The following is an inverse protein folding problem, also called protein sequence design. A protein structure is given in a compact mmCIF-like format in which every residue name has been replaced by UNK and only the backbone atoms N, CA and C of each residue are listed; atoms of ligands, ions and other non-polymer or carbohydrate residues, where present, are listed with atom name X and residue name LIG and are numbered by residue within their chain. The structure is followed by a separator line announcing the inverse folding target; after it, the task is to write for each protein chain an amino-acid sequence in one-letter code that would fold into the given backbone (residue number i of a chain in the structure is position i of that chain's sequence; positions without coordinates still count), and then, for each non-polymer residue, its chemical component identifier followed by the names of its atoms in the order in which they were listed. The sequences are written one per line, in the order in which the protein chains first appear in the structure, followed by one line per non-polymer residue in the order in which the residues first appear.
data_IF_309412725849
#
_entry.id   IF_309412725849
#
_cell.length_a   1.000
_cell.length_b   1.000
_cell.length_c   1.000
_cell.angle_alpha   90.00
_cell.angle_beta   90.00
_cell.angle_gamma   90.00
#
_symmetry.space_group_name_H-M   'P 1'
#
loop_
_entity.id
_entity.type
_entity.pdbx_description
1 polymer ?
#
# COMPACT_ATOMS: atom_id res chain seq x y z
N UNK A 1 -20.92 -29.75 -24.61
CA UNK A 1 -21.73 -28.51 -23.51
C UNK A 1 -20.68 -28.67 -22.42
N UNK A 2 -19.61 -28.26 -22.08
CA UNK A 2 -19.34 -28.63 -20.62
C UNK A 2 -19.63 -27.38 -20.10
N UNK A 3 -20.43 -27.73 -18.60
CA UNK A 3 -21.21 -26.63 -17.87
C UNK A 3 -19.87 -26.50 -16.71
N UNK A 4 -20.06 -24.71 -16.73
CA UNK A 4 -19.16 -24.41 -16.12
C UNK A 4 -18.05 -23.72 -16.75
N UNK A 5 -18.31 -22.66 -17.94
CA UNK A 5 -17.53 -21.37 -18.00
C UNK A 5 -18.13 -20.05 -17.75
N UNK A 6 -16.94 -19.38 -16.91
CA UNK A 6 -16.81 -17.78 -16.48
C UNK A 6 -17.64 -17.21 -17.64
N UNK A 7 -18.48 -16.28 -17.86
CA UNK A 7 -18.67 -15.35 -18.72
C UNK A 7 -18.08 -14.57 -19.33
N UNK A 8 -16.86 -14.16 -18.31
CA UNK A 8 -15.65 -13.41 -18.49
C UNK A 8 -13.95 -14.01 -17.65
N UNK A 9 -12.98 -14.00 -18.11
CA UNK A 9 -11.71 -14.41 -17.50
C UNK A 9 -11.85 -14.05 -16.41
N UNK A 10 -11.68 -14.79 -15.57
CA UNK A 10 -11.67 -14.32 -13.73
C UNK A 10 -9.94 -13.58 -13.56
N UNK A 11 -10.57 -12.16 -13.05
CA UNK A 11 -9.88 -11.35 -12.46
C UNK A 11 -8.79 -11.93 -11.82
N UNK A 12 -7.23 -12.02 -12.10
CA UNK A 12 -6.34 -11.65 -11.23
C UNK A 12 -6.01 -11.05 -10.14
N UNK A 13 -6.87 -11.06 -8.75
CA UNK A 13 -6.36 -9.83 -7.63
C UNK A 13 -5.11 -9.56 -7.96
N UNK A 14 -4.40 -9.02 -7.46
CA UNK A 14 -3.16 -8.46 -7.36
C UNK A 14 -2.43 -9.46 -6.41
N UNK A 15 -1.01 -9.68 -6.25
CA UNK A 15 -0.66 -10.25 -5.18
C UNK A 15 -1.05 -9.66 -3.87
N UNK A 16 -1.32 -10.60 -2.65
CA UNK A 16 -1.47 -10.20 -1.54
C UNK A 16 -0.59 -8.42 -1.22
N UNK A 17 -1.33 -7.96 -0.76
CA UNK A 17 -0.55 -6.43 -0.09
C UNK A 17 0.66 -7.08 0.71
N UNK A 18 1.73 -6.68 0.63
CA UNK A 18 2.72 -6.55 1.71
C UNK A 18 1.89 -5.61 3.01
N UNK A 19 2.25 -6.69 4.09
CA UNK A 19 2.03 -5.77 5.67
C UNK A 19 3.13 -5.18 5.91
N UNK A 20 4.05 -5.69 5.79
CA UNK A 20 5.36 -5.39 6.37
C UNK A 20 6.39 -4.24 5.57
N UNK A 21 6.29 -3.69 4.49
CA UNK A 21 7.26 -2.52 3.40
C UNK A 21 7.80 -2.50 4.49
N UNK A 22 9.26 -2.28 4.38
CA UNK A 22 10.26 -1.33 4.95
C UNK A 22 10.81 -0.11 4.49
N UNK A 23 10.50 1.08 5.32
CA UNK A 23 10.07 2.31 4.88
C UNK A 23 11.68 2.61 4.11
N UNK A 24 12.08 3.11 3.01
CA UNK A 24 12.97 3.68 2.63
C UNK A 24 13.85 4.93 3.14
N UNK A 25 14.89 4.27 3.35
CA UNK A 25 16.00 5.14 4.15
C UNK A 25 16.09 6.89 3.19
N UNK A 26 16.07 7.59 4.11
CA UNK A 26 15.92 9.17 3.12
C UNK A 26 14.76 9.90 2.70
N UNK A 27 13.30 9.31 2.93
CA UNK A 27 11.99 9.26 2.69
C UNK A 27 11.58 9.76 3.75
N UNK A 28 11.15 10.64 3.79
CA UNK A 28 10.63 11.67 4.94
C UNK A 28 8.64 10.88 4.80
N UNK A 29 8.09 10.40 3.77
CA UNK A 29 6.93 9.98 3.86
C UNK A 29 6.65 8.83 4.15
N UNK A 30 8.09 7.65 4.00
CA UNK A 30 8.21 6.50 4.11
C UNK A 30 8.19 6.18 5.74
N UNK A 31 9.08 7.11 5.97
CA UNK A 31 9.37 7.50 8.02
C UNK A 31 8.55 7.39 8.90
N UNK A 32 7.37 8.71 8.38
CA UNK A 32 6.27 9.17 9.18
C UNK A 32 5.23 8.20 9.29
N UNK A 33 5.29 7.17 7.65
CA UNK A 33 3.94 6.30 7.66
C UNK A 33 4.43 4.60 8.41
N UNK A 34 5.68 4.34 8.33
CA UNK A 34 6.10 3.74 9.50
C UNK A 34 5.83 3.91 10.64
N UNK A 35 6.07 5.35 11.31
CA UNK A 35 5.77 5.48 13.09
C UNK A 35 3.96 5.62 12.97
N UNK A 36 3.66 6.00 11.73
CA UNK A 36 1.97 5.80 12.30
C UNK A 36 1.59 4.07 11.98
N UNK A 37 2.12 3.38 11.12
CA UNK A 37 1.86 1.97 11.19
C UNK A 37 2.00 1.31 12.56
N UNK A 38 3.46 1.73 13.63
CA UNK A 38 3.71 1.30 14.33
C UNK A 38 2.75 1.79 15.52
N UNK A 39 2.54 2.64 15.67
CA UNK A 39 1.35 3.55 16.41
C UNK A 39 -0.45 3.00 16.36
N UNK A 40 -0.58 2.58 15.45
CA UNK A 40 -1.68 1.76 14.67
C UNK A 40 -1.71 0.31 15.60
N UNK A 41 -0.88 -0.33 14.87
CA UNK A 41 -0.37 -1.76 15.99
C UNK A 41 -0.68 -1.35 16.88
N UNK A 42 0.07 -0.76 17.57
CA UNK A 42 0.14 -0.84 19.67
C UNK A 42 -1.30 -0.49 19.82
N UNK A 43 -2.08 0.12 18.84
CA UNK A 43 -3.13 0.71 19.66
C UNK A 43 -4.64 -0.25 18.84
N UNK A 44 -4.16 -1.43 18.32
CA UNK A 44 -4.71 -2.50 17.37
C UNK A 44 -6.08 -1.77 16.15
N UNK A 45 -5.50 -0.54 15.68
CA UNK A 45 -5.96 -0.09 14.45
C UNK A 45 -5.83 -1.16 13.17
N UNK A 46 -5.84 -1.94 13.13
CA UNK A 46 -5.79 -2.19 11.89
C UNK A 46 -6.17 -2.19 10.85
N UNK A 47 -6.63 -1.23 10.23
CA UNK A 47 -7.42 -0.83 8.92
C UNK A 47 -6.23 0.55 8.64
N UNK A 48 -5.56 0.79 10.21
CA UNK A 48 -4.78 2.59 9.99
C UNK A 48 -3.68 1.73 9.62
N UNK A 49 -2.87 0.90 9.97
CA UNK A 49 -1.90 -0.09 9.98
C UNK A 49 -1.28 -0.30 8.72
N UNK A 50 -2.37 -1.05 8.18
CA UNK A 50 -2.84 -1.28 6.71
C UNK A 50 -2.55 -0.01 5.30
N UNK A 51 -3.43 0.89 5.50
CA UNK A 51 -3.20 1.96 4.67
C UNK A 51 -1.44 2.81 4.76
N UNK A 52 -1.05 2.56 5.80
CA UNK A 52 0.15 3.21 6.45
C UNK A 52 0.71 2.07 5.80
N UNK A 53 1.12 0.89 6.03
CA UNK A 53 1.88 0.09 5.03
C UNK A 53 1.61 0.05 3.58
N UNK A 54 0.42 0.22 3.11
CA UNK A 54 -0.19 0.09 1.41
C UNK A 54 0.91 1.77 1.22
N UNK A 55 0.95 2.73 1.78
CA UNK A 55 1.69 3.84 1.53
C UNK A 55 2.86 3.95 1.45
N UNK A 56 3.45 3.03 2.16
CA UNK A 56 5.31 2.82 2.55
C UNK A 56 5.37 1.67 0.79
N UNK A 57 4.57 1.25 0.28
CA UNK A 57 4.68 -0.12 -0.55
C UNK A 57 4.89 0.97 -1.83
N UNK A 58 3.88 2.20 -2.00
CA UNK A 58 4.01 3.05 -3.06
C UNK A 58 4.90 4.10 -3.24
N UNK A 59 6.31 4.23 -2.50
CA UNK A 59 7.47 4.78 -2.49
C UNK A 59 7.94 5.14 -3.88
N UNK A 60 7.63 4.57 -5.08
CA UNK A 60 7.49 5.53 -6.27
C UNK A 60 7.08 6.70 -6.20
N UNK A 61 5.71 6.93 -5.73
CA UNK A 61 5.32 7.99 -6.28
C UNK A 61 5.50 9.38 -5.10
N UNK A 62 6.12 9.19 -3.90
CA UNK A 62 6.62 9.84 -2.78
C UNK A 62 7.82 10.71 -4.00
N UNK A 63 8.57 10.58 -4.99
CA UNK A 63 9.22 10.93 -5.46
C UNK A 63 8.84 12.01 -6.63
N UNK A 64 7.59 12.36 -6.56
CA UNK A 64 6.58 13.63 -7.41
C UNK A 64 6.95 14.67 -7.09
N UNK A 65 7.99 15.99 -7.31
CA UNK A 65 7.51 17.11 -7.07
C UNK A 65 6.40 17.39 -7.44
N UNK A 66 5.87 18.48 -6.52
CA UNK A 66 4.85 18.87 -6.92
C UNK A 66 4.64 19.57 -8.76
N UNK A 67 3.89 19.35 -9.53
CA UNK A 67 4.36 20.03 -11.01
C UNK A 67 3.48 21.46 -10.72
N UNK A 68 3.99 22.28 -10.44
CA UNK A 68 3.43 23.64 -10.78
C UNK A 68 2.88 23.69 -11.95
N UNK A 69 1.72 23.79 -11.48
CA UNK A 69 0.69 23.60 -12.55
C UNK A 69 -0.05 25.29 -12.67
N UNK A 70 0.62 26.15 -13.03
CA UNK A 70 0.89 27.43 -13.57
C UNK A 70 -1.10 27.50 -14.27
#
# INVERSE_FOLDING_TARGET
MTPGGYLSPPVHLTEPFDLDPSPVEGCSVCQEKADERRQALDLGFMAVAVCAAIEIGRHPRHRVKPSTQQ
#
